data_IF_201008950982
#
_entry.id   IF_201008950982
#
_cell.length_a   1.000
_cell.length_b   1.000
_cell.length_c   1.000
_cell.angle_alpha   90.00
_cell.angle_beta   90.00
_cell.angle_gamma   90.00
#
_symmetry.space_group_name_H-M   'P 1'
#
loop_
_entity.id
_entity.type
_entity.pdbx_description
1 polymer ?
#
# COMPACT_ATOMS: atom_id res chain seq x y z
N UNK A 1 -68.93 16.12 14.32
CA UNK A 1 -68.92 16.73 12.53
C UNK A 1 -67.63 16.12 12.24
N UNK A 2 -68.43 15.92 10.78
CA UNK A 2 -67.54 14.93 9.98
C UNK A 2 -67.65 15.94 8.28
N UNK A 3 -66.54 16.42 7.85
CA UNK A 3 -66.32 16.34 6.44
C UNK A 3 -64.95 15.98 6.02
N UNK A 4 -64.27 14.82 5.10
CA UNK A 4 -64.35 14.49 4.32
C UNK A 4 -63.46 15.29 2.85
N UNK A 5 -62.20 14.43 2.37
CA UNK A 5 -62.48 14.36 1.25
C UNK A 5 -61.81 15.91 0.68
N UNK A 6 -60.64 16.02 -0.52
CA UNK A 6 -60.61 15.02 -1.71
C UNK A 6 -59.34 15.17 -2.39
N UNK A 7 -58.52 14.52 -3.37
CA UNK A 7 -57.61 14.11 -3.95
C UNK A 7 -58.57 14.26 -5.13
N UNK A 8 -57.87 14.92 -6.70
CA UNK A 8 -57.84 13.96 -7.93
C UNK A 8 -56.68 13.76 -9.07
N UNK A 9 -56.34 12.72 -8.53
CA UNK A 9 -55.45 12.07 -9.85
C UNK A 9 -54.65 13.09 -11.07
N UNK A 10 -53.69 11.91 -11.38
CA UNK A 10 -53.05 11.69 -12.33
C UNK A 10 -53.58 12.26 -13.73
N UNK A 11 -52.79 12.71 -14.93
CA UNK A 11 -52.97 12.44 -16.64
C UNK A 11 -51.52 12.16 -17.04
N UNK A 12 -52.02 10.77 -17.81
CA UNK A 12 -50.91 10.13 -19.10
C UNK A 12 -51.28 11.23 -20.10
N UNK A 13 -49.96 11.11 -20.30
CA UNK A 13 -49.58 10.79 -21.96
C UNK A 13 -48.17 10.80 -22.53
N UNK A 14 -48.24 9.58 -23.48
CA UNK A 14 -47.10 9.36 -24.16
C UNK A 14 -46.15 10.03 -24.79
N UNK A 15 -45.22 9.32 -25.74
CA UNK A 15 -44.27 9.41 -26.98
C UNK A 15 -43.00 10.07 -26.54
N UNK A 16 -41.99 9.29 -26.95
CA UNK A 16 -40.78 9.46 -27.81
C UNK A 16 -39.87 8.20 -27.03
N UNK A 17 -40.31 7.27 -28.07
CA UNK A 17 -39.12 6.02 -27.82
C UNK A 17 -37.73 6.73 -28.96
N UNK A 18 -36.54 6.33 -27.88
CA UNK A 18 -35.16 5.78 -28.62
C UNK A 18 -34.37 5.05 -27.52
N UNK A 19 -33.98 3.86 -28.41
CA UNK A 19 -33.41 2.79 -28.01
C UNK A 19 -31.48 3.37 -28.13
N UNK A 20 -31.11 2.87 -26.79
CA UNK A 20 -29.81 3.14 -26.79
C UNK A 20 -29.51 1.69 -26.49
N UNK A 21 -28.32 1.28 -26.84
CA UNK A 21 -27.83 -0.72 -26.68
C UNK A 21 -26.88 0.43 -26.04
N UNK A 22 -27.07 -0.30 -24.63
CA UNK A 22 -25.40 -0.45 -23.53
C UNK A 22 -24.97 -1.80 -24.32
N UNK A 23 -23.28 -1.93 -24.97
CA UNK A 23 -23.19 -3.28 -24.67
C UNK A 23 -22.51 -3.29 -23.80
N UNK A 24 -23.02 -3.95 -22.76
CA UNK A 24 -22.35 -4.86 -21.73
C UNK A 24 -21.22 -6.01 -21.77
N UNK A 25 -19.66 -5.80 -21.76
CA UNK A 25 -18.97 -6.11 -21.95
C UNK A 25 -18.97 -7.63 -20.76
N UNK A 26 -18.89 -8.64 -21.24
CA UNK A 26 -18.72 -10.19 -20.08
C UNK A 26 -17.23 -9.69 -19.71
N UNK A 27 -16.93 -9.42 -19.06
CA UNK A 27 -15.24 -9.87 -18.42
C UNK A 27 -15.51 -10.37 -16.90
N UNK A 28 -16.45 -11.49 -16.74
CA UNK A 28 -16.71 -12.59 -15.88
C UNK A 28 -16.59 -14.27 -15.96
N UNK A 29 -15.74 -14.59 -16.78
CA UNK A 29 -15.50 -15.64 -16.96
C UNK A 29 -13.79 -15.76 -17.42
N UNK A 30 -13.35 -16.22 -16.67
CA UNK A 30 -12.00 -16.75 -17.22
C UNK A 30 -11.29 -17.24 -15.74
N UNK A 31 -10.89 -17.31 -14.94
CA UNK A 31 -10.75 -16.93 -13.45
C UNK A 31 -10.97 -18.69 -12.57
N UNK A 32 -12.25 -19.36 -13.39
CA UNK A 32 -12.39 -20.38 -12.80
C UNK A 32 -12.36 -21.77 -13.86
N UNK A 33 -11.26 -21.81 -14.72
CA UNK A 33 -10.56 -23.06 -15.50
C UNK A 33 -8.92 -23.06 -15.64
N UNK A 34 -8.26 -22.32 -14.43
CA UNK A 34 -7.08 -22.80 -14.53
C UNK A 34 -6.46 -24.12 -13.48
N UNK A 35 -7.31 -25.08 -13.10
CA UNK A 35 -7.06 -26.03 -12.44
C UNK A 35 -7.52 -27.10 -12.81
N UNK A 36 -6.87 -28.19 -14.12
CA UNK A 36 -6.91 -29.48 -14.34
C UNK A 36 -5.44 -29.49 -15.53
N UNK A 37 -4.44 -30.38 -15.23
CA UNK A 37 -4.12 -30.78 -16.18
C UNK A 37 -2.01 -30.64 -16.69
N UNK A 38 -1.68 -30.81 -15.60
CA UNK A 38 -0.55 -31.03 -15.60
C UNK A 38 -0.06 -32.65 -16.02
N UNK A 39 -0.22 -33.01 -17.38
CA UNK A 39 0.44 -34.63 -17.69
C UNK A 39 -0.33 -34.53 -19.12
N UNK A 40 1.12 -34.55 -19.79
CA UNK A 40 1.37 -35.71 -20.94
C UNK A 40 2.17 -34.86 -21.85
N UNK A 41 3.60 -35.13 -22.05
CA UNK A 41 4.17 -35.94 -22.54
C UNK A 41 4.51 -36.05 -24.51
N UNK A 42 5.98 -35.66 -24.58
CA UNK A 42 6.71 -35.51 -26.08
C UNK A 42 5.23 -36.75 -26.93
N UNK A 43 6.12 -36.48 -28.23
CA UNK A 43 6.06 -37.14 -29.61
C UNK A 43 4.92 -37.03 -30.77
N UNK A 44 5.19 -36.62 -31.54
CA UNK A 44 4.43 -37.66 -32.92
C UNK A 44 5.33 -36.38 -34.42
N UNK A 45 6.49 -36.48 -34.92
CA UNK A 45 6.66 -36.84 -36.15
C UNK A 45 5.81 -37.40 -37.07
N UNK A 46 5.51 -36.83 -38.15
CA UNK A 46 5.48 -37.88 -39.21
C UNK A 46 4.49 -37.77 -40.34
N UNK A 47 4.69 -36.98 -41.22
CA UNK A 47 4.19 -37.06 -43.00
C UNK A 47 2.58 -37.17 -43.45
N UNK A 48 2.84 -36.77 -44.49
CA UNK A 48 1.91 -36.78 -45.54
C UNK A 48 1.03 -35.28 -45.30
N UNK A 49 0.35 -35.30 -46.72
CA UNK A 49 0.77 -35.52 -47.88
C UNK A 49 1.05 -34.34 -49.13
N UNK A 50 1.64 -34.37 -50.28
CA UNK A 50 1.96 -33.60 -51.22
C UNK A 50 1.06 -33.82 -52.52
N UNK A 51 0.91 -32.28 -52.80
CA UNK A 51 -0.22 -32.58 -54.13
C UNK A 51 0.85 -31.26 -54.72
N UNK A 52 0.60 -31.33 -56.14
CA UNK A 52 1.81 -30.39 -57.39
C UNK A 52 0.41 -29.75 -57.73
N UNK A 53 0.68 -28.32 -57.43
CA UNK A 53 -0.07 -27.29 -58.50
C UNK A 53 1.00 -26.23 -58.73
N UNK A 54 1.16 -25.99 -60.15
CA UNK A 54 1.79 -25.58 -61.43
C UNK A 54 1.36 -24.27 -61.27
N UNK A 55 2.40 -22.96 -60.71
CA UNK A 55 2.24 -21.68 -61.30
C UNK A 55 3.09 -20.89 -61.55
N UNK A 56 3.02 -19.87 -62.27
CA UNK A 56 3.90 -19.64 -63.26
C UNK A 56 5.33 -18.65 -62.90
N UNK A 57 6.31 -18.82 -63.74
CA UNK A 57 7.44 -17.80 -63.56
C UNK A 57 7.38 -16.90 -63.85
N UNK A 58 7.14 -16.10 -62.75
CA UNK A 58 7.07 -14.46 -62.53
C UNK A 58 8.61 -13.98 -62.05
N UNK A 59 8.98 -12.81 -63.17
CA UNK A 59 10.57 -12.52 -62.81
C UNK A 59 11.00 -12.08 -61.88
N UNK A 60 12.06 -12.72 -61.06
CA UNK A 60 12.77 -11.57 -60.61
C UNK A 60 13.06 -10.37 -60.70
N UNK A 61 12.37 -9.14 -60.41
CA UNK A 61 12.49 -8.24 -59.77
C UNK A 61 13.57 -8.30 -58.62
N UNK A 62 15.10 -7.85 -58.62
CA UNK A 62 15.45 -7.50 -56.98
C UNK A 62 15.03 -6.39 -56.61
N UNK A 63 14.30 -6.61 -55.44
CA UNK A 63 14.16 -5.44 -54.47
C UNK A 63 14.95 -5.62 -53.74
N UNK A 64 16.16 -4.51 -53.72
CA UNK A 64 16.93 -3.75 -52.70
C UNK A 64 16.40 -4.01 -51.29
N UNK A 65 16.41 -4.75 -50.58
CA UNK A 65 16.31 -4.35 -49.56
C UNK A 65 17.19 -4.29 -48.48
N UNK A 66 16.57 -3.05 -48.18
CA UNK A 66 17.45 -1.66 -47.43
C UNK A 66 17.72 -2.16 -45.88
N UNK A 67 18.82 -2.14 -46.31
CA UNK A 67 20.05 -2.75 -45.00
C UNK A 67 20.15 -1.25 -44.14
N UNK A 68 19.31 -0.27 -43.81
CA UNK A 68 19.07 0.65 -42.47
C UNK A 68 19.03 -0.52 -41.07
N UNK A 69 19.80 -0.02 -40.05
CA UNK A 69 19.52 -0.95 -38.83
C UNK A 69 18.24 -0.25 -39.03
N UNK A 70 17.49 -1.62 -38.00
CA UNK A 70 16.58 -0.94 -37.46
C UNK A 70 16.66 -0.16 -35.47
N UNK A 71 16.56 1.18 -35.58
CA UNK A 71 17.13 1.68 -34.06
C UNK A 71 16.88 0.26 -33.56
N UNK A 72 17.64 0.10 -32.36
CA UNK A 72 16.91 -0.44 -31.14
C UNK A 72 16.08 -0.09 -30.51
N UNK A 73 15.23 -0.33 -29.88
CA UNK A 73 13.77 0.83 -29.17
C UNK A 73 15.03 0.78 -28.05
N UNK A 74 15.26 2.19 -28.18
CA UNK A 74 15.50 3.38 -27.27
C UNK A 74 14.61 2.32 -25.68
N UNK A 75 15.87 2.17 -24.78
CA UNK A 75 15.93 1.67 -23.71
C UNK A 75 15.33 2.93 -23.01
N UNK A 76 14.13 3.31 -23.05
CA UNK A 76 13.45 4.56 -21.52
C UNK A 76 14.32 4.00 -20.81
N UNK A 77 14.85 4.68 -19.89
CA UNK A 77 15.86 5.09 -18.63
C UNK A 77 14.77 4.52 -17.59
N UNK A 78 14.44 3.49 -16.98
CA UNK A 78 13.44 3.34 -16.15
C UNK A 78 13.30 4.50 -15.39
N UNK A 79 12.65 5.64 -15.22
CA UNK A 79 12.74 6.89 -14.35
C UNK A 79 11.73 6.48 -12.85
N UNK A 80 12.09 4.84 -12.62
CA UNK A 80 11.32 5.00 -11.68
C UNK A 80 12.08 5.03 -10.07
N UNK A 81 11.34 4.47 -8.96
CA UNK A 81 11.57 4.94 -7.51
C UNK A 81 12.77 3.88 -7.59
N UNK A 82 13.89 4.36 -6.87
CA UNK A 82 15.15 3.14 -6.46
C UNK A 82 14.86 2.68 -4.96
N UNK A 83 14.33 3.57 -4.43
CA UNK A 83 13.47 3.37 -3.11
C UNK A 83 12.97 1.84 -2.54
N UNK A 84 13.29 1.07 -1.57
CA UNK A 84 12.44 0.01 -1.72
C UNK A 84 10.89 0.37 -1.34
N UNK A 85 10.31 -0.70 -1.81
CA UNK A 85 8.78 -0.96 -1.90
C UNK A 85 8.46 -2.07 -1.19
N UNK A 86 7.28 -1.73 -0.24
CA UNK A 86 7.40 -3.08 1.26
C UNK A 86 5.71 -3.29 0.87
N UNK A 87 5.11 -4.05 1.80
CA UNK A 87 3.59 -3.88 1.83
C UNK A 87 3.52 -3.95 3.24
N UNK A 88 2.52 -3.58 4.17
CA UNK A 88 2.21 -3.89 6.00
C UNK A 88 0.70 -5.01 5.37
N UNK A 89 1.89 -6.17 5.65
CA UNK A 89 1.06 -7.46 6.37
C UNK A 89 -0.79 -6.92 6.92
N UNK A 90 -0.73 -6.30 7.73
CA UNK A 90 -2.35 -5.77 7.74
C UNK A 90 -3.36 -5.74 6.77
N UNK A 91 -2.87 -5.05 5.45
CA UNK A 91 -3.46 -5.10 4.10
C UNK A 91 -4.55 -6.12 4.23
N UNK A 92 -3.68 -7.46 4.40
CA UNK A 92 -4.32 -8.96 3.46
C UNK A 92 -4.46 -9.34 5.10
N UNK A 93 -5.11 -8.97 6.36
CA UNK A 93 -4.81 -10.01 7.66
C UNK A 93 -6.09 -10.85 7.48
N UNK A 94 -7.22 -10.50 7.14
CA UNK A 94 -8.38 -10.99 6.52
C UNK A 94 -7.71 -12.70 5.60
N UNK A 95 -6.73 -12.81 4.28
CA UNK A 95 -6.26 -13.88 3.83
C UNK A 95 -5.34 -14.32 5.11
N UNK A 96 -4.40 -13.28 5.59
CA UNK A 96 -3.61 -14.48 6.40
C UNK A 96 -4.32 -15.06 7.55
N UNK A 97 -5.37 -14.97 8.43
CA UNK A 97 -6.40 -15.57 9.29
C UNK A 97 -6.79 -16.73 8.32
N UNK A 98 -7.00 -16.65 6.87
CA UNK A 98 -7.67 -17.72 6.70
C UNK A 98 -6.58 -19.19 6.32
N UNK A 99 -5.28 -18.77 5.94
CA UNK A 99 -3.88 -19.40 5.27
C UNK A 99 -2.63 -18.44 5.01
N UNK A 100 -2.29 -18.62 6.46
CA UNK A 100 -1.02 -17.67 6.30
C UNK A 100 0.01 -18.01 5.70
N UNK A 101 0.53 -19.26 5.61
CA UNK A 101 1.61 -19.39 4.69
C UNK A 101 0.96 -18.99 3.38
N UNK A 102 -0.20 -19.45 2.68
CA UNK A 102 -0.85 -19.37 1.55
C UNK A 102 -0.42 -17.72 0.73
N UNK A 103 -1.02 -17.02 1.76
CA UNK A 103 -1.23 -15.65 1.46
C UNK A 103 0.26 -15.03 1.67
N UNK A 104 1.19 -15.37 2.57
CA UNK A 104 2.43 -14.54 2.47
C UNK A 104 3.33 -14.97 1.05
N UNK A 105 2.94 -16.48 0.41
CA UNK A 105 3.37 -16.71 -1.13
C UNK A 105 2.58 -16.00 -2.08
N UNK A 106 1.17 -15.48 -1.60
CA UNK A 106 0.19 -14.42 -2.38
C UNK A 106 1.26 -12.79 -2.90
N UNK A 107 1.34 -12.73 -1.19
CA UNK A 107 2.22 -11.65 -1.49
C UNK A 107 3.72 -11.30 -2.45
N UNK A 108 4.29 -12.33 -1.99
CA UNK A 108 5.19 -12.53 -2.86
C UNK A 108 5.23 -12.91 -4.41
N UNK A 109 4.15 -13.39 -4.42
CA UNK A 109 3.53 -13.93 -6.53
C UNK A 109 3.16 -12.03 -7.17
N UNK A 110 2.05 -11.21 -6.07
CA UNK A 110 2.02 -10.06 -6.08
C UNK A 110 3.04 -9.37 -6.78
N UNK A 111 4.71 -9.45 -6.15
CA UNK A 111 5.67 -8.73 -6.11
C UNK A 111 6.06 -8.28 -5.43
N UNK A 112 6.15 -8.04 -3.92
CA UNK A 112 6.82 -7.84 -2.77
C UNK A 112 7.47 -8.80 -2.73
N UNK A 113 8.55 -8.55 -2.26
CA UNK A 113 10.06 -8.99 -1.99
C UNK A 113 10.21 -8.62 -0.40
N UNK A 114 9.74 -7.68 0.44
CA UNK A 114 9.78 -6.77 1.67
C UNK A 114 8.26 -6.50 2.18
N UNK A 115 8.35 -6.69 3.60
CA UNK A 115 6.82 -6.73 4.01
C UNK A 115 7.37 -5.73 5.18
N UNK A 116 5.78 -4.82 5.50
CA UNK A 116 6.43 -4.69 7.36
C UNK A 116 5.07 -5.59 8.18
N UNK A 117 5.44 -6.44 9.21
CA UNK A 117 4.89 -7.25 9.63
C UNK A 117 4.02 -6.67 11.04
N UNK A 118 2.88 -6.82 11.36
CA UNK A 118 2.11 -6.22 12.36
C UNK A 118 1.78 -7.00 13.96
N UNK A 119 2.42 -8.01 13.39
CA UNK A 119 1.99 -9.49 15.13
C UNK A 119 2.79 -10.75 14.01
N UNK A 120 3.13 -11.48 15.00
CA UNK A 120 3.38 -12.70 15.44
C UNK A 120 2.62 -14.42 14.74
N UNK A 121 1.13 -13.86 14.55
CA UNK A 121 0.15 -14.94 14.36
C UNK A 121 0.25 -15.81 15.54
N UNK A 122 0.63 -15.18 16.80
CA UNK A 122 0.46 -16.51 17.80
C UNK A 122 1.64 -17.35 17.91
N UNK A 123 2.47 -17.21 17.03
CA UNK A 123 3.77 -18.01 16.93
C UNK A 123 4.84 -16.97 17.36
N UNK A 124 6.06 -18.28 17.85
CA UNK A 124 7.33 -17.53 18.14
C UNK A 124 7.88 -17.08 16.86
N UNK A 125 9.04 -15.93 17.09
CA UNK A 125 9.65 -15.26 16.11
C UNK A 125 10.76 -16.22 15.12
N UNK A 126 11.00 -17.20 15.95
CA UNK A 126 11.66 -17.84 14.71
C UNK A 126 11.11 -18.70 14.12
N UNK A 127 9.99 -19.12 14.26
CA UNK A 127 8.82 -20.05 13.46
C UNK A 127 8.20 -19.20 12.53
N UNK A 128 7.74 -17.54 12.72
CA UNK A 128 7.42 -16.88 11.60
C UNK A 128 8.48 -16.46 10.81
N UNK A 129 9.92 -16.10 11.13
CA UNK A 129 10.61 -16.04 10.26
C UNK A 129 10.83 -17.04 9.04
N UNK A 130 10.74 -18.01 9.46
CA UNK A 130 10.88 -19.24 8.89
C UNK A 130 10.00 -19.42 7.73
N UNK A 131 8.43 -19.23 8.12
CA UNK A 131 7.87 -18.78 6.94
C UNK A 131 7.27 -18.01 6.19
N UNK A 132 8.52 -16.38 6.72
CA UNK A 132 8.52 -15.77 5.89
C UNK A 132 9.67 -16.00 4.75
N UNK A 133 10.60 -16.77 5.13
CA UNK A 133 11.96 -17.34 4.23
C UNK A 133 11.55 -18.30 3.40
N UNK A 134 10.41 -18.85 3.81
CA UNK A 134 9.79 -20.42 2.46
C UNK A 134 9.06 -19.62 1.56
N UNK A 135 8.42 -18.36 1.94
CA UNK A 135 7.52 -17.29 1.18
C UNK A 135 9.15 -16.63 -0.12
N UNK A 136 10.10 -16.92 0.54
CA UNK A 136 10.78 -15.51 -0.21
C UNK A 136 10.49 -14.02 0.14
N UNK A 137 10.49 -13.68 1.57
CA UNK A 137 9.62 -12.43 1.66
C UNK A 137 11.18 -11.79 3.21
N UNK A 138 11.42 -10.52 2.89
CA UNK A 138 12.43 -10.51 4.21
C UNK A 138 11.71 -9.07 4.87
N UNK A 139 11.66 -8.88 5.61
CA UNK A 139 11.01 -7.97 6.57
C UNK A 139 11.61 -6.79 6.65
N UNK A 140 10.81 -5.42 6.43
CA UNK A 140 11.84 -4.07 6.60
C UNK A 140 11.46 -3.37 7.72
N UNK A 141 10.23 -3.27 8.34
CA UNK A 141 9.96 -2.63 9.62
C UNK A 141 9.12 -3.63 10.35
N UNK A 142 8.50 -3.48 11.67
CA UNK A 142 7.34 -4.70 12.28
C UNK A 142 7.08 -3.29 13.10
N UNK A 143 5.20 -3.53 13.28
CA UNK A 143 4.63 -3.02 14.27
C UNK A 143 5.12 -3.56 15.63
N UNK A 144 4.95 -2.71 16.60
CA UNK A 144 4.74 -3.00 18.05
C UNK A 144 3.83 -2.72 18.90
N UNK A 145 2.96 -3.07 19.22
CA UNK A 145 2.28 -2.77 20.45
C UNK A 145 2.59 -1.27 21.43
N UNK A 146 2.07 -0.63 21.74
CA UNK A 146 2.85 0.19 22.32
C UNK A 146 2.98 0.04 24.70
N UNK A 147 2.19 -1.07 24.38
CA UNK A 147 2.18 -1.65 25.82
C UNK A 147 3.75 -2.69 25.71
N UNK A 148 3.98 -2.90 24.86
CA UNK A 148 4.99 -4.13 24.64
C UNK A 148 6.51 -3.38 24.64
N UNK A 149 5.85 -1.87 23.86
CA UNK A 149 7.29 -1.07 23.74
C UNK A 149 7.79 -0.36 24.68
N UNK A 150 6.54 0.25 25.60
CA UNK A 150 7.02 0.76 26.96
C UNK A 150 6.81 -0.26 28.18
N UNK A 151 6.56 -1.72 27.96
CA UNK A 151 6.41 -2.27 29.02
C UNK A 151 8.05 -3.37 29.30
N UNK A 152 8.56 -3.95 27.48
CA UNK A 152 9.01 -4.65 27.52
C UNK A 152 9.90 -4.75 26.19
N UNK A 153 10.76 -3.49 26.02
CA UNK A 153 11.38 -3.24 24.53
C UNK A 153 12.65 -4.12 24.52
N UNK A 154 13.09 -5.04 25.54
CA UNK A 154 14.01 -6.21 25.40
C UNK A 154 13.50 -7.42 24.23
N UNK A 155 12.30 -7.99 24.66
CA UNK A 155 11.61 -8.71 24.19
C UNK A 155 11.04 -8.10 22.64
N UNK A 156 10.81 -6.58 22.09
CA UNK A 156 10.91 -6.38 21.13
C UNK A 156 11.44 -6.55 20.04
N UNK A 157 12.93 -6.10 20.93
CA UNK A 157 13.89 -5.91 20.34
C UNK A 157 14.64 -7.12 19.87
N UNK A 158 14.62 -8.06 20.27
CA UNK A 158 14.99 -10.01 20.19
C UNK A 158 14.12 -10.25 19.09
N UNK A 159 12.62 -9.94 19.05
CA UNK A 159 11.86 -10.24 18.01
C UNK A 159 12.27 -9.71 16.96
N UNK A 160 12.73 -8.81 16.86
CA UNK A 160 13.08 -7.89 15.43
C UNK A 160 14.35 -8.32 14.53
N UNK A 161 15.56 -8.83 15.73
CA UNK A 161 16.67 -9.03 15.60
C UNK A 161 16.38 -10.69 15.02
N UNK A 162 15.25 -11.57 15.32
CA UNK A 162 15.27 -12.37 15.03
C UNK A 162 14.35 -12.48 13.42
N UNK A 163 13.72 -11.59 13.33
CA UNK A 163 12.89 -11.34 12.06
C UNK A 163 13.87 -10.66 10.68
N UNK A 164 14.79 -10.18 11.86
CA UNK A 164 15.68 -9.19 10.63
C UNK A 164 15.33 -7.88 10.36
N UNK A 165 14.16 -7.75 11.27
CA UNK A 165 13.34 -5.90 11.10
C UNK A 165 14.53 -5.19 11.47
N UNK A 166 14.79 -3.84 10.48
CA UNK A 166 15.72 -2.48 11.29
C UNK A 166 14.99 -1.91 11.67
N UNK A 167 13.74 -1.67 11.43
CA UNK A 167 13.27 -0.76 12.05
C UNK A 167 11.59 -1.47 13.36
N UNK A 168 11.21 -0.97 14.31
CA UNK A 168 10.03 -0.83 15.22
C UNK A 168 9.61 0.38 15.28
N UNK A 169 8.09 -0.07 14.84
CA UNK A 169 7.57 1.07 14.90
C UNK A 169 6.21 0.70 15.75
N UNK A 170 5.42 2.17 16.25
CA UNK A 170 4.57 1.84 17.27
C UNK A 170 3.59 2.49 15.90
N UNK A 171 1.99 1.67 15.95
CA UNK A 171 1.27 2.24 15.01
C UNK A 171 -0.14 2.93 15.85
N UNK A 172 -0.01 2.99 17.27
CA UNK A 172 -1.55 3.54 18.38
C UNK A 172 -0.96 3.72 19.34
N UNK A 173 -1.15 5.31 19.76
CA UNK A 173 -0.71 5.73 21.02
C UNK A 173 -2.11 5.44 22.17
N UNK A 174 -2.33 4.56 23.12
CA UNK A 174 -4.00 4.57 23.65
C UNK A 174 -4.11 5.74 24.60
N UNK A 175 -5.13 5.60 24.50
CA UNK A 175 -6.17 6.71 25.10
C UNK A 175 -7.46 6.95 25.40
N UNK A 176 -8.32 7.62 25.93
CA UNK A 176 -9.44 7.84 26.73
C UNK A 176 -9.72 8.67 25.94
N UNK A 177 -11.24 8.81 24.91
CA UNK A 177 -11.56 9.80 24.66
C UNK A 177 -10.75 10.14 23.37
N UNK A 178 -10.98 11.92 23.46
CA UNK A 178 -10.35 12.38 22.51
C UNK A 178 -8.39 12.52 23.17
N UNK A 179 -7.73 12.65 22.11
CA UNK A 179 -6.26 12.60 22.32
C UNK A 179 -5.89 14.01 22.81
N UNK A 180 -5.26 13.55 23.74
CA UNK A 180 -4.67 15.41 24.00
C UNK A 180 -3.13 15.25 24.47
N UNK A 181 -3.14 16.43 25.83
CA UNK A 181 -1.56 16.59 25.94
C UNK A 181 -0.68 15.69 26.56
N UNK A 182 -2.22 14.95 27.46
CA UNK A 182 -0.90 14.01 28.73
C UNK A 182 -0.88 12.45 28.15
N UNK A 183 -1.60 12.59 27.08
CA UNK A 183 -1.56 10.99 25.85
C UNK A 183 0.14 11.43 24.91
N UNK A 184 0.16 12.61 24.67
CA UNK A 184 0.85 12.66 23.74
C UNK A 184 2.73 12.81 24.64
N UNK A 185 2.42 13.28 25.87
CA UNK A 185 3.69 13.42 26.84
C UNK A 185 4.24 12.68 27.14
N UNK A 186 2.98 11.59 27.50
CA UNK A 186 3.18 9.98 28.32
C UNK A 186 4.24 9.06 26.93
N UNK A 187 3.80 9.68 25.61
CA UNK A 187 3.87 9.06 24.01
C UNK A 187 5.77 9.37 24.00
N UNK A 188 6.04 10.60 24.29
CA UNK A 188 7.08 11.04 24.37
C UNK A 188 7.96 10.79 24.96
N UNK A 189 7.91 10.70 26.18
CA UNK A 189 9.14 9.91 27.33
C UNK A 189 9.02 8.42 27.17
N UNK A 190 7.95 7.30 26.61
CA UNK A 190 8.13 6.16 26.53
C UNK A 190 9.06 5.37 25.28
N UNK A 191 8.39 6.63 24.49
CA UNK A 191 8.87 6.40 22.92
C UNK A 191 10.76 6.97 22.78
N UNK A 192 11.03 7.82 23.41
CA UNK A 192 12.36 8.20 23.50
C UNK A 192 13.11 6.82 24.57
N UNK A 193 12.79 6.80 25.28
CA UNK A 193 13.36 5.35 26.32
C UNK A 193 13.66 4.35 25.34
N UNK A 194 12.46 4.04 24.78
CA UNK A 194 12.50 2.59 23.81
C UNK A 194 13.17 3.28 22.00
N UNK A 195 13.70 4.22 21.86
CA UNK A 195 14.43 4.52 21.19
C UNK A 195 15.83 4.23 21.38
N UNK A 196 15.79 5.16 22.24
CA UNK A 196 17.53 5.44 23.09
C UNK A 196 17.83 3.56 22.92
N UNK A 197 17.01 2.51 23.71
CA UNK A 197 17.49 1.44 24.01
C UNK A 197 17.68 0.43 22.88
N UNK A 198 16.18 0.31 21.64
CA UNK A 198 16.72 0.01 20.29
C UNK A 198 18.17 0.32 19.59
N UNK A 199 18.51 1.79 19.40
CA UNK A 199 19.32 2.30 18.68
C UNK A 199 20.81 1.48 20.02
N UNK A 200 20.87 1.21 20.89
CA UNK A 200 21.73 0.59 21.53
C UNK A 200 22.35 -0.52 21.00
N UNK A 201 21.50 -1.47 20.55
CA UNK A 201 21.60 -2.75 19.70
C UNK A 201 21.22 -2.49 18.43
N UNK A 202 21.44 -1.31 17.68
CA UNK A 202 21.56 -1.32 16.10
C UNK A 202 20.51 -1.59 15.69
N UNK A 203 19.01 -1.09 15.96
CA UNK A 203 17.55 -1.21 15.72
C UNK A 203 17.04 0.21 15.21
N UNK A 204 16.09 0.74 14.88
CA UNK A 204 15.72 2.22 15.00
C UNK A 204 14.27 2.03 15.32
N UNK A 205 13.59 3.26 15.61
CA UNK A 205 12.59 3.11 16.75
C UNK A 205 11.83 4.43 15.70
N UNK A 206 10.80 4.04 14.98
CA UNK A 206 9.17 5.08 14.55
C UNK A 206 7.96 5.20 15.07
N UNK A 207 7.63 6.46 15.15
CA UNK A 207 5.96 6.49 15.54
C UNK A 207 5.16 6.00 13.93
N UNK A 208 4.00 5.94 13.82
CA UNK A 208 3.37 5.76 12.79
C UNK A 208 1.73 6.85 13.07
N UNK A 209 1.54 7.69 12.19
CA UNK A 209 0.79 8.48 12.65
C UNK A 209 -0.56 8.39 12.33
N UNK A 210 -1.43 8.64 12.92
CA UNK A 210 -3.24 8.09 12.31
C UNK A 210 -4.17 9.32 12.27
N UNK A 211 -3.41 10.36 12.34
CA UNK A 211 -4.80 11.68 12.52
C UNK A 211 -5.03 12.27 13.27
N UNK A 212 -5.11 11.67 14.65
CA UNK A 212 -5.62 12.36 15.73
C UNK A 212 -4.40 13.21 16.68
N UNK A 213 -3.28 13.00 16.25
CA UNK A 213 -1.92 13.80 16.57
C UNK A 213 -2.50 15.51 16.38
N UNK A 214 -2.98 15.58 14.75
CA UNK A 214 -2.89 17.02 14.61
C UNK A 214 -4.19 18.08 15.16
N UNK A 215 -4.85 17.29 16.34
CA UNK A 215 -5.51 18.36 16.89
C UNK A 215 -4.82 19.13 17.83
N UNK A 216 -5.50 20.44 17.84
CA UNK A 216 -4.32 21.80 18.48
C UNK A 216 -3.72 21.38 20.00
N UNK A 217 -2.46 21.79 19.95
CA UNK A 217 -1.81 21.74 21.46
C UNK A 217 -2.02 23.35 22.02
N UNK A 218 -2.33 23.32 23.07
CA UNK A 218 -1.94 24.18 23.98
C UNK A 218 -0.76 25.17 23.71
N UNK A 219 -0.94 26.57 23.83
CA UNK A 219 0.09 27.37 22.78
C UNK A 219 0.53 27.61 21.70
N UNK A 220 -0.54 26.64 20.90
CA UNK A 220 -0.60 26.80 19.63
C UNK A 220 0.45 25.13 18.73
N UNK A 221 -0.38 25.32 17.46
CA UNK A 221 0.63 24.09 16.78
C UNK A 221 -0.61 22.84 16.76
N UNK A 222 -0.09 21.90 16.54
CA UNK A 222 -0.63 20.48 16.87
C UNK A 222 -0.22 19.34 18.23
N UNK A 223 -0.72 18.60 18.44
CA UNK A 223 -0.14 17.63 19.26
C UNK A 223 1.23 16.75 18.48
N UNK A 224 0.93 16.69 17.50
CA UNK A 224 2.01 15.94 16.41
C UNK A 224 2.97 17.28 16.35
N UNK A 225 2.96 18.56 16.24
CA UNK A 225 4.34 19.56 16.22
C UNK A 225 5.16 19.53 17.43
N UNK A 226 3.99 19.21 18.59
CA UNK A 226 4.65 19.18 20.12
C UNK A 226 5.58 17.93 20.37
N UNK A 227 5.06 16.82 19.49
CA UNK A 227 5.62 15.24 19.17
C UNK A 227 6.95 16.02 18.60
N UNK A 228 7.13 16.31 17.73
CA UNK A 228 7.84 16.47 16.81
C UNK A 228 9.02 17.25 17.17
N UNK A 229 9.09 18.36 18.30
CA UNK A 229 9.64 19.17 19.10
C UNK A 229 9.88 18.46 20.09
N UNK A 230 9.76 17.41 20.52
CA UNK A 230 10.50 16.99 22.23
C UNK A 230 10.94 15.65 21.82
N UNK A 231 11.10 15.10 20.54
CA UNK A 231 11.49 13.94 20.19
C UNK A 231 13.02 14.29 19.12
N UNK A 232 14.05 13.35 19.76
CA UNK A 232 15.59 13.61 19.17
C UNK A 232 15.23 12.64 17.56
N UNK A 233 15.77 13.05 16.22
CA UNK A 233 15.87 12.38 15.32
C UNK A 233 16.68 11.32 15.29
N UNK A 234 16.46 10.24 14.70
CA UNK A 234 17.57 9.08 14.96
C UNK A 234 17.03 8.41 16.32
N UNK A 235 16.78 8.92 17.30
CA UNK A 235 16.08 7.86 18.43
C UNK A 235 14.89 7.59 18.18
N UNK A 236 13.91 9.18 17.58
CA UNK A 236 12.48 8.65 17.45
C UNK A 236 11.66 9.25 16.25
N UNK A 237 12.19 8.74 15.07
CA UNK A 237 12.03 8.88 13.61
C UNK A 237 9.93 8.72 13.36
N UNK A 238 9.44 8.74 12.47
CA UNK A 238 7.86 8.79 12.02
C UNK A 238 8.02 8.41 10.98
N UNK A 239 7.26 6.73 10.66
CA UNK A 239 6.34 6.19 9.80
C UNK A 239 5.37 7.41 9.24
N UNK A 240 5.67 7.91 8.20
CA UNK A 240 4.70 8.88 8.12
C UNK A 240 3.08 8.19 6.95
N UNK A 241 1.98 8.30 7.34
CA UNK A 241 0.94 7.72 6.59
C UNK A 241 0.38 9.12 6.32
N UNK A 242 0.62 9.13 4.86
CA UNK A 242 0.37 10.15 3.65
C UNK A 242 -1.52 10.17 4.13
N UNK A 243 -2.52 9.41 4.26
CA UNK A 243 -3.90 9.00 4.27
C UNK A 243 -3.96 10.14 5.81
N UNK A 244 -3.42 9.23 6.63
CA UNK A 244 -3.88 9.85 7.80
C UNK A 244 -3.47 11.15 8.13
N UNK A 245 -2.08 11.97 7.62
CA UNK A 245 -2.29 13.36 7.21
C UNK A 245 -3.31 13.68 6.45
N UNK A 246 -3.46 13.32 5.93
CA UNK A 246 -4.76 13.89 4.74
C UNK A 246 -6.02 14.13 5.24
N UNK A 247 -6.50 12.91 6.34
CA UNK A 247 -7.63 12.42 6.73
C UNK A 247 -8.43 13.73 7.44
N UNK A 248 -7.71 14.25 8.25
CA UNK A 248 -7.89 15.73 9.11
C UNK A 248 -7.41 16.38 8.06
N UNK A 249 -7.33 16.95 7.14
CA UNK A 249 -7.56 17.83 6.07
C UNK A 249 -5.95 18.66 6.35
N UNK A 250 -5.08 18.11 6.20
CA UNK A 250 -3.59 18.61 6.54
C UNK A 250 -2.92 18.04 5.24
N UNK A 251 -1.84 19.03 4.72
CA UNK A 251 -1.11 18.73 3.30
C UNK A 251 0.08 17.63 3.78
N UNK A 252 0.38 16.79 3.03
CA UNK A 252 1.49 15.73 3.40
C UNK A 252 2.78 16.46 2.98
N UNK A 253 2.67 16.72 1.88
CA UNK A 253 3.77 17.92 1.18
C UNK A 253 4.42 18.33 2.22
N UNK A 254 3.31 19.39 2.41
CA UNK A 254 4.11 20.60 3.68
C UNK A 254 4.54 19.71 5.33
N UNK A 255 3.86 18.89 5.44
CA UNK A 255 4.42 18.08 7.03
C UNK A 255 5.55 17.59 6.60
N UNK A 256 5.95 17.02 5.42
CA UNK A 256 7.49 16.96 5.21
C UNK A 256 8.64 17.98 4.81
N UNK A 257 8.07 18.94 4.42
CA UNK A 257 9.10 20.24 3.78
C UNK A 257 8.96 21.03 5.29
N UNK A 258 8.10 20.54 6.72
CA UNK A 258 7.97 21.27 7.66
C UNK A 258 9.08 20.42 8.61
N UNK A 259 9.23 18.90 8.77
CA UNK A 259 9.85 18.29 9.41
C UNK A 259 10.91 17.40 8.15
N UNK A 260 12.37 17.75 7.88
CA UNK A 260 12.97 17.75 6.44
C UNK A 260 14.20 16.52 7.53
N UNK A 261 14.05 15.04 7.21
CA UNK A 261 14.68 14.23 7.66
C UNK A 261 14.26 13.48 8.64
N UNK A 262 12.91 14.00 9.20
CA UNK A 262 12.19 13.13 10.28
C UNK A 262 11.20 11.62 9.76
N UNK A 263 11.01 11.87 8.47
CA UNK A 263 9.84 10.75 7.86
C UNK A 263 11.15 9.54 6.63
N UNK A 264 11.52 8.56 7.06
CA UNK A 264 12.38 7.19 6.81
C UNK A 264 11.53 6.33 6.28
N UNK A 265 10.10 6.42 6.81
CA UNK A 265 9.33 5.10 5.96
C UNK A 265 8.04 6.12 5.91
N UNK A 266 7.72 5.62 5.06
CA UNK A 266 6.02 6.35 4.59
C UNK A 266 4.80 5.16 4.31
N UNK A 267 3.79 5.28 4.64
CA UNK A 267 2.49 4.07 4.76
C UNK A 267 2.12 5.01 3.45
N UNK A 268 2.11 4.18 1.94
CA UNK A 268 1.71 4.66 0.89
C UNK A 268 0.09 4.01 0.97
N UNK A 269 -0.70 4.81 1.16
CA UNK A 269 -2.21 5.13 1.06
C UNK A 269 -3.13 6.11 0.27
N UNK A 270 -4.58 5.55 -0.72
CA UNK A 270 -5.12 6.60 -1.61
C UNK A 270 -6.34 6.81 -1.08
N UNK A 271 -7.28 8.08 -1.40
CA UNK A 271 -7.77 8.40 -0.64
C UNK A 271 -9.14 8.94 -1.12
N UNK A 272 -10.63 7.99 -1.51
CA UNK A 272 -11.33 8.22 -2.49
C UNK A 272 -11.92 9.72 -3.14
N UNK A 273 -12.05 9.86 -4.37
CA UNK A 273 -12.39 11.27 -4.41
C UNK A 273 -13.67 11.54 -4.19
N UNK A 274 -13.52 12.69 -3.69
CA UNK A 274 -14.70 13.58 -3.00
C UNK A 274 -14.80 13.41 -1.42
N UNK A 275 -14.13 12.14 -0.59
CA UNK A 275 -13.98 12.13 0.84
C UNK A 275 -14.10 13.53 1.20
N UNK A 276 -15.13 13.29 2.58
CA UNK A 276 -14.74 14.81 3.07
C UNK A 276 -13.96 14.58 4.46
N UNK A 277 -13.34 15.80 4.60
CA UNK A 277 -11.89 15.95 5.79
C UNK A 277 -12.20 16.35 6.98
N UNK A 278 -11.58 16.31 8.13
CA UNK A 278 -11.40 17.06 9.36
C UNK A 278 -11.51 16.57 10.02
N UNK A 279 -12.05 14.65 9.95
CA UNK A 279 -11.82 13.77 11.28
C UNK A 279 -10.68 13.83 11.78
N UNK A 280 -10.50 14.03 13.37
CA UNK A 280 -9.83 13.79 14.34
C UNK A 280 -9.57 12.72 15.11
N UNK A 281 -10.16 11.35 14.84
CA UNK A 281 -10.32 10.28 15.56
C UNK A 281 -9.66 9.08 15.37
N UNK A 282 -8.55 9.08 14.09
CA UNK A 282 -7.56 8.37 13.84
C UNK A 282 -8.55 6.50 13.08
N UNK A 283 -10.13 7.31 12.69
CA UNK A 283 -10.59 6.30 12.29
C UNK A 283 -11.66 6.40 11.06
N UNK A 284 -11.49 5.52 10.01
CA UNK A 284 -11.48 5.95 8.84
C UNK A 284 -12.90 4.95 8.50
N UNK A 285 -13.85 5.36 7.37
CA UNK A 285 -14.95 4.31 6.48
C UNK A 285 -14.13 3.74 5.99
N UNK A 286 -14.16 2.25 5.70
CA UNK A 286 -13.14 1.15 4.64
C UNK A 286 -13.26 1.64 3.44
N UNK A 287 -14.40 2.55 2.94
CA UNK A 287 -14.55 2.89 1.45
C UNK A 287 -14.19 3.88 1.28
N UNK A 288 -13.75 4.45 2.13
CA UNK A 288 -12.95 5.39 1.99
C UNK A 288 -11.52 5.15 1.51
N UNK A 289 -11.14 4.31 1.36
CA UNK A 289 -9.63 3.77 0.69
C UNK A 289 -9.84 3.37 -0.35
N UNK A 290 -8.91 3.14 -1.54
CA UNK A 290 -8.87 3.35 -2.58
C UNK A 290 -7.35 2.47 -3.26
N UNK A 291 -6.96 1.74 -3.89
CA UNK A 291 -5.87 1.57 -4.89
C UNK A 291 -4.83 3.01 -5.24
N UNK A 292 -3.87 2.68 -4.83
CA UNK A 292 -2.86 3.78 -5.37
C UNK A 292 -2.75 4.26 -6.81
N UNK A 293 -2.98 5.47 -6.88
CA UNK A 293 -3.79 6.00 -8.30
C UNK A 293 -5.08 6.45 -8.80
N UNK A 294 -5.49 5.82 -7.83
CA UNK A 294 -7.55 6.07 -8.00
C UNK A 294 -8.28 7.06 -7.37
N UNK A 295 -7.44 7.90 -6.30
CA UNK A 295 -7.63 8.13 -5.46
C UNK A 295 -7.52 9.74 -5.45
N UNK A 296 -7.58 11.13 -4.49
CA UNK A 296 -7.29 12.15 -4.61
C UNK A 296 -6.32 12.41 -3.74
N UNK A 297 -5.43 12.03 -3.20
CA UNK A 297 -3.76 11.91 -2.46
C UNK A 297 -2.89 12.30 -3.90
N UNK A 298 -2.33 13.31 -3.84
CA UNK A 298 -1.44 14.13 -4.72
C UNK A 298 0.61 12.81 -4.39
N UNK A 299 -0.20 11.65 -4.68
CA UNK A 299 1.19 10.59 -4.12
C UNK A 299 2.41 11.16 -5.29
N UNK A 300 2.54 11.63 -6.38
CA UNK A 300 3.46 11.90 -7.42
C UNK A 300 4.03 13.00 -6.63
N UNK A 301 3.49 13.92 -5.99
CA UNK A 301 3.87 15.08 -5.36
C UNK A 301 4.78 14.47 -4.23
N UNK A 302 4.35 13.71 -2.84
CA UNK A 302 4.76 12.88 -1.80
C UNK A 302 5.65 12.21 -1.82
N UNK A 303 5.70 11.54 -3.45
CA UNK A 303 6.93 10.63 -3.80
C UNK A 303 8.37 11.85 -3.91
N UNK A 304 8.15 12.51 -4.51
CA UNK A 304 9.17 13.61 -4.53
C UNK A 304 9.66 14.22 -3.50
N UNK A 305 8.78 14.94 -2.73
CA UNK A 305 8.86 15.46 -1.51
C UNK A 305 9.82 14.24 -0.44
N UNK A 306 9.10 13.36 -0.10
CA UNK A 306 9.77 12.00 0.46
C UNK A 306 11.38 11.96 0.02
N UNK A 307 11.71 11.97 -1.36
CA UNK A 307 12.94 11.78 -2.21
C UNK A 307 13.68 12.58 -1.72
N UNK A 308 13.34 14.38 -1.59
CA UNK A 308 14.34 15.05 -1.44
C UNK A 308 14.29 14.92 0.10
N UNK A 309 13.78 14.20 0.66
CA UNK A 309 14.27 14.79 2.06
C UNK A 309 14.48 13.08 2.77
N UNK A 310 15.27 12.21 1.94
CA UNK A 310 15.57 11.05 2.69
C UNK A 310 14.66 10.06 3.08
N UNK A 311 13.33 9.49 2.13
CA UNK A 311 13.21 8.50 2.59
C UNK A 311 14.32 7.14 2.44
N UNK A 312 13.70 5.97 3.46
CA UNK A 312 14.53 4.71 2.77
C UNK A 312 13.50 3.44 2.48
N UNK A 313 12.29 3.86 2.86
CA UNK A 313 11.20 2.93 2.58
C UNK A 313 9.82 3.40 2.23
N UNK A 314 8.95 3.06 0.91
CA UNK A 314 7.57 3.11 1.46
C UNK A 314 7.26 1.81 1.41
N UNK A 315 6.23 2.04 2.09
CA UNK A 315 4.90 0.94 2.50
C UNK A 315 3.97 0.51 1.99
N UNK A 316 3.08 -0.23 1.04
CA UNK A 316 2.00 -0.34 0.54
C UNK A 316 1.13 -0.31 1.84
N UNK A 317 -0.41 -0.11 1.85
CA UNK A 317 -1.31 -0.36 2.86
C UNK A 317 -2.23 0.04 2.17
N UNK A 318 -3.06 -0.94 2.32
CA UNK A 318 -4.89 -0.76 1.87
C UNK A 318 -5.73 -1.94 2.32
N UNK A 319 -6.71 -1.41 2.93
CA UNK A 319 -7.68 -1.74 3.88
C UNK A 319 -9.32 -1.91 3.47
N UNK A 320 -9.17 -2.67 2.66
CA UNK A 320 -10.80 -3.36 1.87
C UNK A 320 -10.40 -4.63 1.33
N UNK A 321 -11.90 -5.33 0.92
CA UNK A 321 -12.09 -6.65 0.54
C UNK A 321 -10.82 -7.11 -0.14
N UNK A 322 -10.74 -6.79 -1.27
CA UNK A 322 -9.37 -6.92 -2.37
C UNK A 322 -8.08 -6.46 -2.47
N UNK A 323 -8.16 -6.88 -1.38
CA UNK A 323 -6.62 -6.50 -0.65
C UNK A 323 -5.56 -6.97 -1.33
N UNK A 324 -5.41 -8.19 -2.03
CA UNK A 324 -3.97 -8.87 -2.60
C UNK A 324 -4.04 -7.82 -4.52
N UNK A 325 -5.30 -7.94 -4.91
CA UNK A 325 -5.22 -6.91 -6.24
C UNK A 325 -5.27 -5.43 -6.08
N UNK A 326 -5.48 -5.09 -4.98
CA UNK A 326 -5.28 -3.33 -5.09
C UNK A 326 -3.36 -3.01 -4.44
N UNK A 327 -2.99 -4.23 -3.54
CA UNK A 327 -1.43 -3.86 -3.66
C UNK A 327 -0.56 -3.83 -4.68
N UNK A 328 -0.81 -4.86 -5.66
CA UNK A 328 -0.29 -5.08 -6.42
C UNK A 328 -0.39 -3.75 -7.54
N UNK A 329 -1.97 -3.43 -7.81
CA UNK A 329 -1.81 -2.57 -8.57
C UNK A 329 -1.15 -1.16 -7.97
N UNK A 330 -1.00 -1.26 -6.72
CA UNK A 330 -0.22 -0.11 -6.00
C UNK A 330 1.30 -0.08 -6.41
N UNK A 331 1.77 -1.10 -6.45
CA UNK A 331 3.39 -1.51 -6.68
C UNK A 331 3.14 -0.83 -7.76
N UNK A 332 2.71 -1.49 -8.72
CA UNK A 332 2.99 -1.25 -10.08
C UNK A 332 2.57 0.48 -10.65
N UNK A 333 1.87 1.33 -9.76
CA UNK A 333 1.21 2.30 -9.61
C UNK A 333 2.95 3.26 -9.46
N UNK A 334 3.17 3.25 -8.09
CA UNK A 334 4.56 3.20 -7.21
C UNK A 334 5.84 3.20 -8.49
N UNK A 335 5.94 2.22 -9.09
CA UNK A 335 6.91 2.19 -9.73
C UNK A 335 7.04 2.37 -11.27
N UNK A 336 5.70 2.81 -11.82
CA UNK A 336 5.26 3.72 -12.84
C UNK A 336 5.80 5.12 -12.83
N UNK A 337 6.08 6.03 -11.68
CA UNK A 337 6.09 7.30 -11.06
C UNK A 337 7.39 7.35 -11.66
N UNK A 338 7.34 8.52 -12.76
CA UNK A 338 8.64 9.57 -12.68
C UNK A 338 8.93 10.43 -12.12
N UNK A 339 9.72 10.57 -11.11
CA UNK A 339 10.26 11.33 -9.96
C UNK A 339 11.45 12.35 -9.59
#
# INVERSE_FOLDING_TARGET
MSVRNSFPRARRSSVYARRLRFATCNVFSNYLLAMTSRRKFLTRIGSAIAAPAVLPLVGCGEQEESTAPVPEPDVIASGGIDTPIGVQLYSVRNELDMDLAGTLRAVREAGFDRVETYSLHDMPAVDFRALLDDSGLTVGSMHASYERVAGDIGAVAEEAHILGSPWVAVAWIPHEGDFDVDDIDRAIADFTAAGEALRSEGLRFAYHCHGYEFREAEGGGTLFDRFMEHTEPGVVDVELDVFWVKWPGFDPVALIEKYPGRFPLYHMKDMREGTELGDLSGHAPLDTNVPLGMGMIDLPAIVRAAEANGVEEYIIEYEHIDALISIQQGLEYLQSLEV
#
